data_IF_686656899615
#
_entry.id   IF_686656899615
#
_cell.length_a   1.000
_cell.length_b   1.000
_cell.length_c   1.000
_cell.angle_alpha   90.00
_cell.angle_beta   90.00
_cell.angle_gamma   90.00
#
_symmetry.space_group_name_H-M   'P 1'
#
loop_
_entity.id
_entity.type
_entity.pdbx_description
1 polymer ?
#
# COMPACT_ATOMS: atom_id res chain seq x y z
N UNK A 1 -7.79 -18.88 23.63
CA UNK A 1 -6.09 -19.69 23.47
C UNK A 1 -5.56 -19.80 22.33
N UNK A 2 -6.28 -19.72 21.29
CA UNK A 2 -5.59 -20.31 19.85
C UNK A 2 -5.08 -18.35 19.91
N UNK A 3 -4.86 -17.22 20.02
CA UNK A 3 -4.79 -15.70 19.84
C UNK A 3 -3.26 -15.55 20.40
N UNK A 4 -3.83 -16.15 21.77
CA UNK A 4 -2.55 -15.94 22.65
C UNK A 4 -0.75 -16.78 21.94
N UNK A 5 -1.11 -18.10 21.61
CA UNK A 5 -0.23 -18.63 20.96
C UNK A 5 0.37 -17.86 19.97
N UNK A 6 -0.41 -17.28 19.07
CA UNK A 6 -0.16 -17.07 17.62
C UNK A 6 1.01 -15.72 18.03
N UNK A 7 0.52 -14.76 19.40
CA UNK A 7 0.82 -13.71 19.53
C UNK A 7 2.39 -14.18 20.14
N UNK A 8 2.27 -15.45 20.96
CA UNK A 8 4.03 -15.76 21.71
C UNK A 8 4.59 -16.33 20.64
N UNK A 9 3.95 -17.01 19.57
CA UNK A 9 5.08 -17.59 18.26
C UNK A 9 5.51 -16.45 17.25
N UNK A 10 4.74 -15.29 17.10
CA UNK A 10 5.14 -13.93 16.27
C UNK A 10 6.10 -13.61 16.89
N UNK A 11 6.16 -12.78 18.61
CA UNK A 11 6.97 -12.53 19.43
C UNK A 11 8.23 -13.98 19.54
N UNK A 12 8.44 -14.96 19.42
CA UNK A 12 9.27 -15.61 19.81
C UNK A 12 9.97 -16.40 18.63
N UNK A 13 9.25 -16.14 17.01
CA UNK A 13 9.96 -15.78 15.75
C UNK A 13 10.81 -14.74 15.51
N UNK A 14 10.66 -13.20 16.25
CA UNK A 14 11.28 -12.20 15.94
C UNK A 14 12.39 -12.04 16.71
N UNK A 15 13.02 -12.71 17.33
CA UNK A 15 14.44 -13.32 18.03
C UNK A 15 15.37 -13.52 16.94
N UNK A 16 16.25 -12.52 16.26
CA UNK A 16 16.98 -12.78 15.16
C UNK A 16 18.54 -13.50 16.44
N UNK A 17 18.51 -14.31 15.29
CA UNK A 17 19.57 -15.27 15.77
C UNK A 17 20.80 -14.59 15.05
N UNK A 18 21.45 -13.26 15.69
CA UNK A 18 22.71 -12.72 15.45
C UNK A 18 23.72 -13.79 15.61
N UNK A 19 24.36 -14.69 14.79
CA UNK A 19 25.70 -15.29 14.74
C UNK A 19 26.60 -13.81 14.32
N UNK A 20 27.15 -13.16 15.38
CA UNK A 20 28.05 -12.20 15.46
C UNK A 20 29.55 -12.80 16.54
N UNK A 21 30.58 -13.27 16.06
CA UNK A 21 31.55 -13.38 16.36
C UNK A 21 32.06 -12.39 17.79
N UNK A 22 32.03 -12.73 18.70
CA UNK A 22 32.06 -11.61 19.92
C UNK A 22 34.16 -11.77 20.46
N UNK A 23 34.64 -10.67 20.15
CA UNK A 23 35.43 -10.10 21.26
C UNK A 23 34.95 -9.93 22.81
N UNK A 24 35.35 -10.26 23.52
CA UNK A 24 35.12 -10.42 24.73
C UNK A 24 36.09 -9.34 25.38
N UNK A 25 35.53 -7.76 25.83
CA UNK A 25 35.76 -7.15 26.95
C UNK A 25 34.79 -6.34 27.45
N UNK A 26 34.63 -6.68 29.01
CA UNK A 26 33.63 -6.27 29.91
C UNK A 26 34.67 -5.24 30.35
N UNK A 27 34.15 -4.33 31.12
CA UNK A 27 34.44 -3.51 32.24
C UNK A 27 33.17 -2.45 32.37
N UNK A 28 32.68 -3.00 33.39
CA UNK A 28 31.74 -1.60 34.52
C UNK A 28 31.80 -0.22 34.15
N UNK A 29 30.28 0.22 33.59
CA UNK A 29 29.54 1.56 33.88
C UNK A 29 28.64 1.83 34.47
N UNK A 30 28.27 2.08 35.71
CA UNK A 30 26.93 2.89 36.33
C UNK A 30 26.27 3.74 35.37
N UNK A 31 24.94 4.22 35.84
CA UNK A 31 24.10 4.81 35.35
C UNK A 31 24.21 6.01 33.90
N UNK A 32 24.43 5.72 32.91
CA UNK A 32 24.68 7.05 32.45
C UNK A 32 23.41 6.56 30.67
N UNK A 33 22.64 7.16 30.17
CA UNK A 33 21.92 6.61 29.30
C UNK A 33 22.84 5.97 27.94
N UNK A 34 22.29 5.14 27.79
CA UNK A 34 22.74 4.22 27.22
C UNK A 34 22.76 4.37 25.47
N UNK A 35 24.04 4.46 25.22
CA UNK A 35 24.47 5.11 23.51
C UNK A 35 23.52 4.21 22.81
N UNK A 36 23.23 4.17 22.20
CA UNK A 36 22.77 3.31 20.91
C UNK A 36 23.60 2.69 19.98
N UNK A 37 23.54 1.35 19.85
CA UNK A 37 24.70 0.37 19.35
C UNK A 37 24.56 0.72 17.60
N UNK A 38 25.56 1.17 17.53
CA UNK A 38 26.18 1.16 15.56
C UNK A 38 26.28 -0.38 15.42
N UNK A 39 25.39 -0.20 14.48
CA UNK A 39 25.88 -1.49 13.81
C UNK A 39 26.65 -1.34 12.54
N UNK A 40 27.79 -2.59 12.37
CA UNK A 40 28.85 -2.42 11.05
C UNK A 40 28.51 -3.76 10.63
N UNK A 41 29.62 -3.34 8.81
CA UNK A 41 29.73 -4.90 8.31
C UNK A 41 28.28 -5.21 7.79
N UNK A 42 28.15 -6.47 7.28
CA UNK A 42 27.12 -6.93 6.77
C UNK A 42 26.19 -7.56 8.55
N UNK A 43 24.58 -7.16 7.87
CA UNK A 43 24.35 -7.16 8.87
C UNK A 43 22.72 -8.49 8.22
N UNK A 44 21.99 -9.55 8.70
CA UNK A 44 21.29 -9.97 8.04
C UNK A 44 20.02 -10.14 8.72
N UNK A 45 19.11 -9.79 8.28
CA UNK A 45 17.68 -9.98 9.04
C UNK A 45 16.51 -10.55 8.23
N UNK A 46 16.66 -12.21 8.41
CA UNK A 46 15.76 -13.55 8.05
C UNK A 46 14.36 -12.83 8.49
N UNK A 47 13.38 -12.50 8.46
CA UNK A 47 12.18 -12.57 9.44
C UNK A 47 10.79 -13.11 8.33
N UNK A 48 10.42 -13.92 9.41
CA UNK A 48 8.98 -14.15 9.00
C UNK A 48 7.95 -13.46 8.36
N UNK A 49 7.45 -13.28 6.80
CA UNK A 49 5.93 -12.24 6.63
C UNK A 49 5.09 -12.35 7.01
N UNK A 50 4.66 -12.26 8.20
CA UNK A 50 3.35 -12.34 8.94
C UNK A 50 2.76 -11.48 9.11
N UNK A 51 1.39 -10.85 8.04
CA UNK A 51 0.71 -9.92 8.03
C UNK A 51 -0.85 -10.25 7.73
N UNK A 52 -1.44 -9.31 8.37
CA UNK A 52 -3.12 -9.79 7.91
C UNK A 52 -3.70 -8.40 7.33
N UNK A 53 -4.04 -8.22 6.10
CA UNK A 53 -4.75 -7.29 5.31
C UNK A 53 -6.79 -8.21 5.37
N UNK A 54 -7.29 -7.08 5.75
CA UNK A 54 -8.95 -7.36 5.54
C UNK A 54 -9.57 -8.16 4.17
N UNK A 55 -8.81 -7.55 3.42
CA UNK A 55 -9.00 -8.07 1.77
C UNK A 55 -8.57 -9.30 1.44
N UNK A 56 -7.02 -9.66 1.52
CA UNK A 56 -6.32 -10.43 1.09
C UNK A 56 -5.97 -11.79 2.21
N UNK A 57 -6.49 -11.50 3.51
CA UNK A 57 -6.44 -12.25 4.78
C UNK A 57 -5.30 -12.24 5.07
N UNK A 58 -4.97 -13.66 5.77
CA UNK A 58 -3.17 -13.59 6.72
C UNK A 58 -2.26 -13.72 5.58
N UNK A 59 -1.54 -12.80 5.45
CA UNK A 59 0.16 -13.40 4.58
C UNK A 59 0.66 -13.89 5.49
N UNK A 60 1.23 -15.20 4.57
CA UNK A 60 2.22 -15.60 5.41
C UNK A 60 3.51 -15.93 4.13
N UNK A 61 4.42 -15.71 4.89
CA UNK A 61 5.39 -16.06 3.65
C UNK A 61 7.31 -15.75 4.60
N UNK A 62 8.49 -15.70 3.88
CA UNK A 62 9.62 -15.19 4.62
C UNK A 62 10.13 -13.91 4.05
N UNK A 63 10.47 -13.19 4.51
CA UNK A 63 11.41 -12.23 3.68
C UNK A 63 13.07 -12.26 4.68
N UNK A 64 13.50 -11.53 3.68
CA UNK A 64 15.69 -11.47 3.72
C UNK A 64 15.76 -10.05 3.91
N UNK A 65 16.32 -8.89 4.84
CA UNK A 65 17.12 -7.97 4.43
C UNK A 65 18.46 -8.37 4.28
N UNK A 66 19.27 -7.34 3.82
CA UNK A 66 20.48 -7.91 3.91
C UNK A 66 21.08 -6.38 4.15
N UNK A 67 21.58 -5.71 4.95
CA UNK A 67 22.51 -4.07 5.30
C UNK A 67 23.47 -4.45 5.15
N UNK A 68 24.18 -3.72 4.42
CA UNK A 68 25.74 -3.45 4.76
C UNK A 68 25.76 -1.96 5.55
N UNK A 69 26.62 -1.80 6.58
CA UNK A 69 26.83 -0.67 7.17
C UNK A 69 27.96 0.01 7.20
N UNK A 70 29.16 -0.89 6.63
CA UNK A 70 30.37 -0.73 6.44
C UNK A 70 31.29 -0.50 7.96
N UNK A 71 31.66 0.69 8.12
CA UNK A 71 32.59 1.07 9.27
C UNK A 71 31.73 1.30 10.27
N UNK A 72 30.28 1.49 9.86
CA UNK A 72 29.45 2.10 10.79
C UNK A 72 29.36 3.22 10.92
N UNK A 73 29.80 4.82 10.30
CA UNK A 73 29.69 5.74 10.18
C UNK A 73 28.71 6.91 9.59
N UNK A 74 27.24 5.76 8.78
CA UNK A 74 26.53 6.47 8.12
C UNK A 74 25.13 5.34 9.13
N UNK A 75 25.50 4.50 10.25
CA UNK A 75 24.13 4.28 10.61
C UNK A 75 23.60 5.15 11.36
N UNK A 76 22.46 5.38 11.68
CA UNK A 76 21.05 3.75 11.00
C UNK A 76 21.10 3.85 9.39
N UNK A 77 21.51 3.98 8.40
CA UNK A 77 21.32 4.15 7.53
C UNK A 77 22.53 3.44 6.19
N UNK A 78 22.22 2.03 5.42
CA UNK A 78 23.16 1.13 5.23
C UNK A 78 23.68 1.94 4.21
N UNK A 79 24.81 1.55 3.56
CA UNK A 79 25.71 1.58 2.26
C UNK A 79 25.25 1.03 1.34
N UNK A 80 24.26 0.06 1.31
CA UNK A 80 23.36 -0.68 0.71
C UNK A 80 22.37 -1.63 1.44
N UNK A 81 21.22 -1.89 0.81
CA UNK A 81 20.49 -3.12 1.01
C UNK A 81 19.83 -3.88 0.04
N UNK A 82 19.93 -5.04 0.36
CA UNK A 82 19.17 -5.85 -0.45
C UNK A 82 17.90 -6.58 0.25
N UNK A 83 16.94 -6.59 -0.49
CA UNK A 83 15.48 -6.60 0.07
C UNK A 83 14.78 -8.02 -0.73
N UNK A 84 14.44 -9.00 0.17
CA UNK A 84 13.94 -10.31 -0.71
C UNK A 84 12.70 -10.66 0.06
N UNK A 85 11.33 -11.12 -0.79
CA UNK A 85 10.12 -11.69 0.12
C UNK A 85 9.66 -12.23 -0.46
N UNK A 86 9.09 -13.50 -0.51
CA UNK A 86 8.16 -14.33 -0.97
C UNK A 86 7.02 -14.45 0.34
N UNK A 87 5.79 -13.94 -0.29
CA UNK A 87 4.43 -14.43 0.61
C UNK A 87 3.17 -14.64 -0.15
N UNK A 88 2.39 -15.44 0.36
CA UNK A 88 1.41 -15.90 0.08
C UNK A 88 0.54 -15.56 0.98
N UNK A 89 -0.94 -15.27 0.42
CA UNK A 89 -2.47 -14.95 1.07
C UNK A 89 -3.22 -16.09 0.97
N UNK A 90 -3.75 -16.07 2.26
CA UNK A 90 -4.44 -16.85 2.37
C UNK A 90 -5.94 -17.32 1.68
N UNK A 91 -6.14 -15.76 0.69
CA UNK A 91 -6.95 -15.63 -0.12
C UNK A 91 -6.93 -15.87 -1.38
N UNK A 92 -5.43 -16.92 -1.71
CA UNK A 92 -4.93 -17.17 -3.07
C UNK A 92 -3.97 -16.28 -3.60
N UNK A 93 -4.09 -14.77 -3.21
CA UNK A 93 -2.78 -14.02 -3.82
C UNK A 93 -1.65 -14.43 -3.34
N UNK A 94 -0.59 -13.96 -3.97
CA UNK A 94 1.40 -13.83 -4.26
C UNK A 94 1.72 -12.73 -4.39
N UNK A 95 2.56 -12.70 -3.60
CA UNK A 95 4.04 -11.59 -3.90
C UNK A 95 5.29 -11.90 -3.54
N UNK A 96 5.53 -11.73 -4.69
CA UNK A 96 7.32 -11.67 -5.02
C UNK A 96 7.78 -10.64 -5.49
N UNK A 97 9.08 -10.30 -4.71
CA UNK A 97 10.08 -8.92 -4.41
C UNK A 97 11.15 -9.43 -4.34
N UNK A 98 11.88 -8.95 -5.28
CA UNK A 98 13.80 -8.36 -5.03
C UNK A 98 13.66 -7.10 -4.88
N UNK A 99 14.42 -6.48 -4.44
CA UNK A 99 14.91 -5.21 -4.41
C UNK A 99 16.64 -4.82 -3.64
N UNK A 100 16.96 -3.89 -4.48
CA UNK A 100 18.56 -3.32 -4.50
C UNK A 100 18.59 -1.41 -3.87
N UNK A 101 19.11 -0.97 -2.88
CA UNK A 101 19.36 -0.30 -2.75
C UNK A 101 20.67 0.42 -2.51
N UNK A 102 21.60 1.48 -3.27
CA UNK A 102 22.77 1.37 -2.88
C UNK A 102 23.36 3.23 -3.16
N UNK A 103 24.17 4.07 -2.02
CA UNK A 103 24.14 4.88 -2.17
C UNK A 103 25.94 5.02 -2.29
N UNK A 104 26.65 3.87 -2.80
CA UNK A 104 28.25 3.84 -2.55
C UNK A 104 28.51 3.68 -3.44
N UNK A 105 27.89 2.65 -4.66
CA UNK A 105 28.39 2.47 -6.17
C UNK A 105 28.40 3.16 -7.20
N UNK A 106 27.98 4.04 -7.14
CA UNK A 106 28.25 5.54 -8.18
C UNK A 106 28.37 6.60 -7.36
N UNK A 107 29.74 7.18 -7.46
CA UNK A 107 29.86 8.32 -6.90
C UNK A 107 28.93 9.30 -6.63
N UNK A 108 28.24 9.78 -5.77
CA UNK A 108 26.98 10.52 -5.79
C UNK A 108 25.48 11.43 -6.32
N UNK A 109 25.30 9.40 -6.61
CA UNK A 109 24.34 9.01 -6.69
C UNK A 109 23.72 7.77 -6.08
N UNK A 110 22.66 8.04 -5.48
CA UNK A 110 21.81 6.77 -5.17
C UNK A 110 21.32 6.19 -6.34
N UNK A 111 21.81 4.67 -6.23
CA UNK A 111 21.13 3.67 -7.31
C UNK A 111 20.22 2.95 -6.91
N UNK A 112 18.44 2.71 -6.69
CA UNK A 112 17.72 1.86 -6.43
C UNK A 112 16.92 0.71 -7.54
N UNK A 113 16.39 -0.34 -7.68
CA UNK A 113 16.40 -1.54 -8.56
C UNK A 113 15.50 -2.00 -7.64
N UNK A 114 14.37 -2.57 -8.01
CA UNK A 114 13.13 -3.65 -7.75
C UNK A 114 12.28 -4.15 -8.64
N UNK A 115 12.10 -5.30 -8.68
CA UNK A 115 11.60 -6.36 -9.55
C UNK A 115 10.49 -6.72 -8.31
N UNK A 116 9.38 -6.76 -9.30
CA UNK A 116 7.98 -7.49 -7.93
C UNK A 116 6.60 -8.12 -8.89
N UNK A 117 6.53 -8.90 -8.55
CA UNK A 117 5.70 -10.25 -9.28
C UNK A 117 4.49 -10.13 -8.12
N UNK A 118 3.10 -9.77 -8.88
CA UNK A 118 1.97 -10.02 -7.71
C UNK A 118 1.34 -11.05 -8.40
N UNK A 119 0.42 -11.94 -8.37
CA UNK A 119 -0.34 -12.41 -8.40
C UNK A 119 -1.84 -12.22 -7.65
N UNK A 120 -2.94 -11.16 -8.06
CA UNK A 120 -3.81 -11.02 -6.94
C UNK A 120 -5.01 -11.77 -7.58
N UNK A 121 -5.50 -12.41 -7.21
CA UNK A 121 -6.68 -13.09 -7.37
C UNK A 121 -8.12 -12.72 -7.25
N UNK A 122 -7.70 -12.02 -6.57
CA UNK A 122 -9.42 -11.14 -5.85
C UNK A 122 -8.62 -9.73 -5.49
N UNK A 123 -8.64 -8.50 -6.67
CA UNK A 123 -8.02 -7.60 -6.37
C UNK A 123 -9.50 -6.61 -6.36
N UNK A 124 -9.84 -5.94 -5.29
CA UNK A 124 -10.75 -5.32 -5.46
C UNK A 124 -11.16 -4.25 -6.65
N UNK A 125 -12.39 -3.90 -6.96
CA UNK A 125 -12.29 -3.14 -8.39
C UNK A 125 -14.04 -2.87 -7.89
N UNK A 126 -14.20 -1.24 -7.21
CA UNK A 126 -15.73 -0.91 -6.98
C UNK A 126 -16.04 -0.18 -8.01
N UNK A 127 -15.30 0.47 -9.24
CA UNK A 127 -15.60 1.37 -10.22
C UNK A 127 -15.10 2.76 -10.08
N UNK A 128 -14.98 3.62 -10.70
CA UNK A 128 -14.21 4.55 -10.79
C UNK A 128 -15.32 6.15 -9.93
N UNK A 129 -14.13 7.06 -9.88
CA UNK A 129 -15.02 8.79 -8.83
C UNK A 129 -15.56 8.13 -7.57
N UNK A 130 -15.12 7.40 -6.54
CA UNK A 130 -15.75 7.23 -5.49
C UNK A 130 -16.67 7.09 -5.12
N UNK A 131 -17.43 8.09 -4.77
CA UNK A 131 -19.08 7.82 -4.42
C UNK A 131 -19.91 7.98 -5.55
N UNK A 132 -19.45 8.10 -6.25
CA UNK A 132 -20.52 8.01 -7.82
C UNK A 132 -19.93 6.19 -7.68
N UNK A 133 -19.29 5.77 -7.61
CA UNK A 133 -19.40 4.11 -8.00
C UNK A 133 -20.34 3.77 -6.80
N UNK A 134 -21.71 3.66 -6.62
CA UNK A 134 -21.98 2.42 -5.72
C UNK A 134 -21.32 1.50 -5.10
N UNK A 135 -21.46 1.42 -3.92
CA UNK A 135 -20.93 -0.16 -2.99
C UNK A 135 -22.08 -0.58 -2.38
N UNK A 136 -22.60 -1.01 -2.08
CA UNK A 136 -23.59 -1.85 -1.37
C UNK A 136 -23.16 -2.76 0.02
N UNK A 137 -22.39 -2.07 0.89
CA UNK A 137 -21.94 -2.91 1.64
C UNK A 137 -22.44 -3.37 2.25
N UNK A 138 -24.38 -3.29 3.14
CA UNK A 138 -24.99 -3.73 3.55
C UNK A 138 -25.26 -5.19 2.95
N UNK A 139 -25.61 -5.10 1.55
CA UNK A 139 -25.94 -5.95 1.09
C UNK A 139 -25.02 -7.76 1.04
N UNK A 140 -23.47 -7.03 0.50
CA UNK A 140 -22.50 -7.59 0.58
C UNK A 140 -22.58 -8.50 2.10
N UNK A 141 -22.89 -7.53 3.49
CA UNK A 141 -22.49 -8.09 4.45
C UNK A 141 -23.53 -9.22 4.70
N UNK A 142 -24.93 -8.91 4.37
CA UNK A 142 -25.97 -9.91 4.74
C UNK A 142 -25.66 -11.11 4.43
N UNK A 143 -24.75 -11.84 3.51
CA UNK A 143 -24.28 -13.05 3.42
C UNK A 143 -23.65 -13.87 4.13
N UNK A 144 -23.42 -13.24 5.49
CA UNK A 144 -23.11 -13.52 6.49
C UNK A 144 -23.88 -14.37 7.08
N UNK A 145 -25.08 -13.79 6.99
CA UNK A 145 -26.79 -14.13 8.14
C UNK A 145 -27.49 -14.89 7.64
N UNK A 146 -27.26 -15.50 5.95
CA UNK A 146 -28.69 -16.46 5.36
C UNK A 146 -29.66 -16.53 5.45
N UNK A 147 -30.31 -15.05 5.92
CA UNK A 147 -32.07 -14.75 6.12
C UNK A 147 -32.51 -14.33 5.26
N UNK A 148 -31.57 -13.66 4.32
CA UNK A 148 -32.38 -13.19 2.93
C UNK A 148 -31.56 -13.35 1.70
N UNK A 149 -31.89 -14.33 0.69
CA UNK A 149 -30.97 -14.49 -0.07
C UNK A 149 -31.33 -13.63 -1.21
N UNK A 150 -32.70 -12.94 -1.65
CA UNK A 150 -33.19 -12.08 -2.25
C UNK A 150 -32.12 -10.93 -2.73
N UNK A 151 -31.57 -10.48 -1.38
CA UNK A 151 -31.24 -9.08 -1.54
C UNK A 151 -29.78 -8.99 -1.16
N UNK A 152 -28.91 -10.33 -1.31
CA UNK A 152 -27.89 -10.24 -1.05
C UNK A 152 -26.35 -10.16 -2.36
N UNK A 153 -25.70 -9.80 -2.20
CA UNK A 153 -24.44 -9.16 -3.35
C UNK A 153 -23.32 -10.15 -2.53
N UNK A 154 -22.63 -10.92 -4.17
CA UNK A 154 -21.61 -11.34 -3.53
C UNK A 154 -20.54 -11.08 -3.81
N UNK A 155 -19.61 -11.49 -3.04
CA UNK A 155 -18.34 -10.31 -2.93
C UNK A 155 -17.40 -10.25 -4.16
N UNK A 156 -17.47 -11.39 -5.41
CA UNK A 156 -17.06 -11.57 -6.74
C UNK A 156 -17.70 -10.38 -7.63
N UNK A 157 -18.24 -9.94 -6.99
CA UNK A 157 -19.20 -8.82 -8.35
C UNK A 157 -18.10 -7.32 -8.42
N UNK A 158 -17.23 -7.21 -7.18
CA UNK A 158 -16.43 -6.16 -7.09
C UNK A 158 -15.13 -6.58 -7.04
N UNK A 159 -14.70 -7.84 -7.50
CA UNK A 159 -13.13 -8.12 -7.97
C UNK A 159 -13.06 -8.78 -9.11
N UNK A 160 -11.46 -8.37 -9.77
CA UNK A 160 -10.84 -8.72 -10.85
C UNK A 160 -9.81 -9.70 -10.34
N UNK A 161 -9.38 -10.41 -11.06
CA UNK A 161 -7.73 -11.26 -11.03
C UNK A 161 -6.74 -10.68 -11.92
N UNK A 162 -5.82 -9.99 -11.42
CA UNK A 162 -5.06 -9.44 -11.83
C UNK A 162 -3.24 -10.17 -11.57
N UNK A 163 -2.36 -10.17 -12.70
CA UNK A 163 -1.35 -10.79 -12.67
C UNK A 163 -0.40 -9.48 -12.89
N UNK A 164 0.61 -8.58 -12.29
CA UNK A 164 1.50 -7.57 -12.29
C UNK A 164 2.70 -8.22 -12.16
N UNK A 165 3.83 -7.86 -13.55
CA UNK A 165 4.94 -7.73 -12.94
C UNK A 165 5.48 -6.14 -13.45
N UNK A 166 6.09 -5.79 -12.40
CA UNK A 166 6.84 -4.36 -12.20
C UNK A 166 8.47 -4.67 -11.96
N UNK A 167 9.28 -4.03 -12.61
CA UNK A 167 10.63 -3.80 -12.90
C UNK A 167 10.82 -2.21 -12.82
N UNK A 168 11.48 -1.62 -11.89
CA UNK A 168 12.22 -0.42 -12.00
C UNK A 168 13.45 -0.02 -11.49
N UNK A 169 13.92 0.60 -12.13
CA UNK A 169 15.01 1.34 -11.73
C UNK A 169 15.27 2.90 -11.72
N UNK A 170 15.87 3.48 -10.75
CA UNK A 170 15.92 4.51 -9.91
C UNK A 170 17.41 5.17 -9.45
N UNK A 171 17.77 6.69 -10.10
CA UNK A 171 18.84 7.25 -9.80
C UNK A 171 18.59 8.64 -9.14
N UNK A 172 18.85 8.79 -7.93
CA UNK A 172 19.08 10.31 -7.30
C UNK A 172 20.33 10.86 -7.01
N UNK A 173 20.27 11.84 -7.54
CA UNK A 173 21.72 12.84 -7.51
C UNK A 173 21.76 13.74 -6.75
N UNK A 174 22.40 14.50 -6.04
CA UNK A 174 22.88 15.59 -5.27
C UNK A 174 22.55 16.77 -6.39
N UNK A 175 21.72 17.68 -6.22
CA UNK A 175 21.77 19.30 -7.28
C UNK A 175 22.34 20.34 -5.58
N UNK A 176 22.31 20.54 -4.77
CA UNK A 176 22.30 21.21 -3.85
C UNK A 176 22.61 21.09 -2.39
N UNK A 177 23.53 21.09 -1.73
CA UNK A 177 23.56 21.42 -0.28
C UNK A 177 23.26 19.56 0.16
N UNK A 178 23.13 18.63 0.06
CA UNK A 178 22.60 17.23 -0.02
C UNK A 178 21.16 17.52 0.29
N UNK A 179 20.56 18.61 0.06
CA UNK A 179 18.64 18.33 0.04
C UNK A 179 17.99 18.52 -0.92
N UNK A 180 18.38 18.97 -2.02
CA UNK A 180 17.88 18.66 -2.99
C UNK A 180 18.62 18.00 -4.26
N UNK A 181 17.74 17.18 -4.24
CA UNK A 181 18.27 16.26 -5.67
C UNK A 181 17.36 16.43 -6.71
N UNK A 182 17.83 15.98 -7.70
CA UNK A 182 17.29 15.25 -9.03
C UNK A 182 16.74 13.80 -8.94
N UNK A 183 16.39 13.19 -9.58
CA UNK A 183 15.74 12.44 -10.04
C UNK A 183 15.36 11.78 -11.33
N UNK A 184 15.58 10.73 -11.70
CA UNK A 184 15.28 9.73 -13.34
C UNK A 184 15.16 8.35 -12.79
N UNK A 185 14.53 7.99 -13.27
CA UNK A 185 14.04 6.37 -13.66
C UNK A 185 13.66 5.72 -14.46
N UNK A 186 13.47 4.43 -14.70
CA UNK A 186 12.56 3.92 -15.69
C UNK A 186 12.25 2.79 -15.37
N UNK A 187 10.61 2.93 -15.18
CA UNK A 187 9.80 1.76 -14.78
C UNK A 187 9.27 1.28 -15.99
N UNK A 188 9.13 -0.18 -15.89
CA UNK A 188 8.32 -1.44 -16.62
C UNK A 188 7.64 -1.96 -15.85
N UNK A 189 6.07 -2.17 -16.22
CA UNK A 189 5.16 -2.59 -16.46
C UNK A 189 4.08 -3.76 -16.81
N UNK A 190 4.21 -4.59 -16.93
CA UNK A 190 2.72 -5.85 -17.25
C UNK A 190 2.04 -5.75 -16.48
N UNK A 191 0.68 -5.45 -16.86
CA UNK A 191 -0.86 -5.92 -15.94
C UNK A 191 -1.45 -7.13 -17.37
N UNK A 192 -1.73 -8.20 -16.59
CA UNK A 192 -2.81 -9.48 -16.75
C UNK A 192 -4.21 -9.00 -16.27
N UNK A 193 -5.45 -8.46 -17.08
CA UNK A 193 -6.38 -8.58 -16.01
C UNK A 193 -7.36 -9.76 -16.00
N UNK A 194 -7.98 -10.38 -15.50
CA UNK A 194 -9.01 -11.36 -15.69
C UNK A 194 -10.23 -11.46 -14.37
N UNK A 195 -11.01 -12.03 -14.89
CA UNK A 195 -12.04 -12.70 -14.28
C UNK A 195 -11.90 -13.35 -12.91
N UNK A 196 -12.32 -12.97 -12.06
CA UNK A 196 -12.17 -14.26 -10.51
C UNK A 196 -12.94 -15.11 -11.14
N UNK A 197 -11.81 -16.45 -10.95
CA UNK A 197 -12.61 -18.13 -11.99
C UNK A 197 -13.91 -18.43 -10.65
N UNK A 198 -15.13 -18.07 -10.73
CA UNK A 198 -16.33 -17.94 -10.34
C UNK A 198 -16.81 -19.96 -9.69
N UNK A 199 -16.10 -20.40 -11.00
CA UNK A 199 -16.05 -22.00 -11.28
C UNK A 199 -15.17 -22.80 -9.86
N UNK A 200 -14.20 -21.97 -9.97
CA UNK A 200 -13.01 -22.63 -9.36
C UNK A 200 -13.20 -22.48 -8.14
N UNK A 201 -14.07 -21.17 -7.48
CA UNK A 201 -14.32 -20.89 -6.35
C UNK A 201 -15.71 -21.61 -5.89
N UNK A 202 -16.72 -21.91 -7.00
CA UNK A 202 -17.81 -22.70 -6.17
C UNK A 202 -17.46 -24.22 -6.14
N UNK A 203 -16.34 -25.01 -6.69
CA UNK A 203 -15.91 -26.06 -6.18
C UNK A 203 -15.65 -26.29 -5.36
N UNK A 204 -14.52 -25.21 -5.43
CA UNK A 204 -14.00 -25.27 -3.77
C UNK A 204 -15.09 -24.91 -2.60
N UNK A 205 -15.68 -24.19 -2.74
CA UNK A 205 -16.81 -24.20 -1.51
C UNK A 205 -17.67 -25.58 -1.26
N UNK A 206 -18.30 -26.16 -3.03
CA UNK A 206 -18.79 -26.97 -2.53
C UNK A 206 -18.15 -28.06 -1.75
N UNK A 207 -16.69 -28.64 -2.20
CA UNK A 207 -15.59 -29.62 -1.52
C UNK A 207 -15.52 -29.26 0.01
N UNK A 208 -15.66 -27.63 0.40
CA UNK A 208 -15.45 -28.29 2.03
C UNK A 208 -16.86 -28.07 2.70
N UNK A 209 -17.84 -27.26 2.15
CA UNK A 209 -18.96 -27.01 2.77
C UNK A 209 -20.28 -28.33 2.51
N UNK A 210 -19.86 -28.92 1.50
CA UNK A 210 -20.83 -30.04 0.84
C UNK A 210 -22.31 -29.56 0.79
N UNK A 211 -22.23 -28.32 0.71
CA UNK A 211 -23.39 -27.71 0.24
C UNK A 211 -23.90 -27.06 -0.95
N UNK A 212 -24.09 -27.44 -1.87
CA UNK A 212 -24.30 -26.76 -3.35
C UNK A 212 -24.82 -25.69 -3.37
N UNK A 213 -25.83 -24.86 -2.42
CA UNK A 213 -26.65 -23.97 -2.60
C UNK A 213 -26.12 -22.63 -2.32
N UNK A 214 -24.72 -22.73 -1.71
CA UNK A 214 -23.74 -21.60 -1.47
C UNK A 214 -22.44 -21.29 -2.29
N UNK A 215 -23.35 -21.49 -3.67
CA UNK A 215 -22.43 -21.28 -4.57
C UNK A 215 -22.60 -19.40 -4.74
N UNK A 216 -21.87 -18.91 -5.57
CA UNK A 216 -21.99 -17.57 -6.06
C UNK A 216 -22.41 -17.87 -7.37
N UNK A 217 -24.00 -17.29 -7.48
CA UNK A 217 -24.84 -17.27 -8.59
C UNK A 217 -23.74 -17.12 -10.27
N UNK A 218 -24.27 -17.63 -11.26
CA UNK A 218 -23.94 -17.22 -12.49
C UNK A 218 -24.14 -15.83 -13.39
N UNK A 219 -25.28 -15.86 -12.83
CA UNK A 219 -26.20 -14.93 -13.25
C UNK A 219 -25.72 -13.18 -12.56
N UNK A 220 -24.96 -13.23 -12.00
CA UNK A 220 -24.28 -11.74 -11.11
C UNK A 220 -23.20 -11.52 -11.64
N UNK A 221 -23.10 -10.29 -12.40
CA UNK A 221 -22.66 -9.90 -13.59
C UNK A 221 -21.32 -8.82 -12.58
N UNK A 222 -20.06 -9.06 -12.66
CA UNK A 222 -18.63 -8.20 -12.10
C UNK A 222 -19.35 -6.79 -12.58
N UNK A 223 -19.25 -6.12 -11.70
CA UNK A 223 -18.86 -4.42 -12.05
C UNK A 223 -18.19 -4.31 -13.27
N UNK A 224 -16.69 -5.09 -13.22
CA UNK A 224 -15.48 -4.70 -14.41
C UNK A 224 -16.29 -4.89 -15.74
N UNK A 225 -17.72 -6.21 -15.87
CA UNK A 225 -18.35 -6.67 -16.95
C UNK A 225 -19.15 -4.95 -17.49
N UNK A 226 -20.07 -4.58 -16.67
CA UNK A 226 -20.59 -4.09 -16.87
C UNK A 226 -19.97 -2.60 -16.89
N UNK A 227 -18.72 -1.95 -16.93
CA UNK A 227 -18.06 -1.00 -17.24
C UNK A 227 -17.96 -1.28 -18.57
N UNK A 228 -17.50 -2.56 -18.91
CA UNK A 228 -17.25 -2.73 -20.38
C UNK A 228 -18.27 -2.91 -21.32
N UNK A 229 -19.58 -3.51 -21.21
CA UNK A 229 -20.52 -3.48 -21.63
C UNK A 229 -21.13 -2.21 -21.78
N UNK A 230 -21.02 -0.87 -20.67
CA UNK A 230 -21.28 0.54 -20.76
C UNK A 230 -20.66 1.04 -21.90
N UNK A 231 -19.29 0.56 -22.36
CA UNK A 231 -17.88 1.21 -22.93
C UNK A 231 -17.47 2.16 -21.97
N UNK A 232 -17.56 2.35 -20.27
CA UNK A 232 -16.74 2.86 -19.80
C UNK A 232 -14.89 2.34 -19.73
N UNK A 233 -14.96 1.31 -19.88
CA UNK A 233 -13.59 0.40 -20.17
C UNK A 233 -13.48 0.34 -21.76
N UNK A 234 -12.29 0.49 -21.78
CA UNK A 234 -12.46 0.15 -23.61
C UNK A 234 -12.12 -1.64 -23.95
N UNK A 235 -12.34 -1.89 -24.84
CA UNK A 235 -11.64 -3.16 -25.17
C UNK A 235 -10.15 -3.48 -25.46
N UNK A 236 -9.70 -2.17 -25.48
CA UNK A 236 -7.88 -1.94 -25.82
C UNK A 236 -7.42 -1.95 -24.42
N UNK A 237 -7.95 -1.95 -23.41
CA UNK A 237 -7.43 -1.44 -22.28
C UNK A 237 -7.65 -2.62 -21.25
N UNK A 238 -9.07 -3.23 -21.51
CA UNK A 238 -9.62 -4.22 -20.19
C UNK A 238 -8.99 -5.29 -19.61
N UNK A 239 -8.04 -5.89 -20.81
CA UNK A 239 -7.03 -6.71 -20.49
C UNK A 239 -6.23 -6.67 -20.07
N UNK A 240 -5.56 -5.75 -19.20
CA UNK A 240 -4.57 -4.74 -19.03
C UNK A 240 -3.61 -4.46 -20.13
N UNK A 241 -2.34 -4.59 -20.21
CA UNK A 241 -1.02 -3.90 -21.02
C UNK A 241 0.21 -3.73 -20.63
N UNK A 242 1.26 -3.69 -21.81
CA UNK A 242 2.63 -3.63 -20.94
C UNK A 242 2.81 -1.95 -20.87
N UNK A 243 3.39 -1.49 -19.91
CA UNK A 243 3.85 0.17 -19.72
C UNK A 243 4.85 0.29 -19.68
N UNK A 244 5.77 1.29 -20.55
CA UNK A 244 7.31 1.57 -20.73
C UNK A 244 7.42 2.95 -20.17
N UNK A 245 7.80 3.33 -18.94
CA UNK A 245 7.95 5.31 -18.23
C UNK A 245 8.82 5.14 -18.13
N UNK A 246 9.35 6.52 -18.80
CA UNK A 246 10.61 7.26 -17.96
C UNK A 246 9.74 8.28 -16.93
N UNK A 247 10.79 8.42 -15.90
CA UNK A 247 10.19 9.13 -14.46
C UNK A 247 11.30 9.73 -14.36
N UNK A 248 10.93 11.04 -14.11
CA UNK A 248 11.75 12.47 -14.30
C UNK A 248 11.14 13.03 -12.59
N UNK A 249 11.83 13.88 -11.76
CA UNK A 249 11.33 14.07 -10.52
C UNK A 249 12.79 14.83 -9.78
N UNK A 250 12.51 15.65 -8.58
CA UNK A 250 12.54 16.59 -7.96
C UNK A 250 12.79 16.49 -6.20
N UNK A 251 13.43 16.01 -5.19
CA UNK A 251 13.11 15.73 -4.01
C UNK A 251 13.98 16.65 -3.44
N UNK A 252 13.07 17.20 -2.59
CA UNK A 252 13.95 17.98 -1.38
C UNK A 252 13.80 17.37 0.29
N UNK A 253 15.01 16.83 0.73
CA UNK A 253 14.74 16.25 1.84
C UNK A 253 15.62 16.40 2.85
N UNK A 254 15.30 16.89 4.19
CA UNK A 254 16.39 17.34 5.32
C UNK A 254 15.46 16.61 6.62
N UNK A 255 15.22 15.44 6.25
CA UNK A 255 14.66 14.39 7.19
C UNK A 255 16.08 13.76 8.44
N UNK A 256 15.42 13.91 9.45
CA UNK A 256 16.88 13.46 10.66
C UNK A 256 17.57 11.99 10.22
N UNK A 257 16.36 11.21 9.77
CA UNK A 257 16.88 9.69 9.46
C UNK A 257 15.49 9.40 8.33
N UNK A 258 15.76 7.84 7.87
CA UNK A 258 15.21 7.51 6.34
C UNK A 258 13.75 7.11 7.40
N UNK A 259 14.07 5.85 8.10
CA UNK A 259 13.29 4.54 8.43
C UNK A 259 12.14 5.36 9.59
N UNK A 260 12.41 6.32 10.45
CA UNK A 260 11.93 6.56 11.42
C UNK A 260 11.27 7.80 11.56
N UNK A 261 11.38 9.09 10.64
CA UNK A 261 11.80 10.41 10.88
C UNK A 261 10.76 11.17 11.82
N UNK A 262 11.58 12.02 12.66
CA UNK A 262 10.96 12.62 13.75
C UNK A 262 10.92 14.21 13.77
N UNK A 263 11.78 14.61 12.76
CA UNK A 263 12.33 15.97 11.71
C UNK A 263 12.34 16.11 11.24
N UNK A 264 12.22 17.48 10.43
CA UNK A 264 12.15 17.99 8.86
C UNK A 264 11.50 16.97 7.84
N UNK A 265 11.44 17.57 6.45
CA UNK A 265 10.69 17.67 5.30
C UNK A 265 11.30 16.91 4.16
N UNK A 266 10.32 15.91 3.72
CA UNK A 266 10.48 15.32 2.43
C UNK A 266 9.26 15.97 1.16
N UNK A 267 10.06 16.42 0.63
CA UNK A 267 9.22 17.19 -1.02
C UNK A 267 9.76 16.77 -1.88
N UNK A 268 8.63 15.67 -3.14
CA UNK A 268 9.13 15.19 -3.64
C UNK A 268 8.40 15.38 -5.21
N UNK A 269 8.34 15.76 -6.19
CA UNK A 269 7.31 15.62 -7.52
C UNK A 269 8.38 15.31 -8.53
N UNK A 270 7.11 14.30 -9.64
CA UNK A 270 7.49 13.37 -10.25
C UNK A 270 6.83 14.04 -11.35
N UNK A 271 7.38 13.44 -12.46
CA UNK A 271 6.56 13.40 -14.40
C UNK A 271 7.05 11.99 -14.35
N UNK A 272 5.90 11.41 -14.70
CA UNK A 272 5.41 9.90 -15.74
C UNK A 272 5.18 9.97 -16.89
N UNK A 273 6.64 9.59 -18.20
CA UNK A 273 6.17 9.78 -19.15
C UNK A 273 5.89 8.45 -19.90
N UNK A 274 4.92 8.03 -20.34
CA UNK A 274 4.45 6.58 -20.54
C UNK A 274 3.88 6.19 -22.01
N UNK A 275 4.90 7.20 -23.32
CA UNK A 275 4.47 6.87 -24.55
C UNK A 275 4.71 5.65 -25.28
N UNK A 276 3.80 6.11 -26.77
CA UNK A 276 3.46 4.95 -27.76
C UNK A 276 4.99 4.25 -27.59
N UNK A 277 5.83 5.21 -28.48
CA UNK A 277 7.01 4.87 -28.96
C UNK A 277 7.95 4.16 -28.22
N UNK A 278 7.93 3.88 -26.98
CA UNK A 278 8.82 3.67 -25.83
C UNK A 278 8.02 2.12 -25.97
N UNK A 279 7.19 1.31 -26.04
CA UNK A 279 6.40 0.25 -25.96
C UNK A 279 5.42 0.27 -25.22
N UNK A 280 4.89 1.01 -24.85
CA UNK A 280 3.72 1.73 -24.22
C UNK A 280 2.16 1.35 -24.76
N UNK A 281 1.44 0.26 -24.23
CA UNK A 281 -0.34 -0.39 -25.16
C UNK A 281 -1.37 0.96 -25.44
N UNK A 282 -1.29 1.40 -24.20
CA UNK A 282 -1.77 2.57 -23.94
C UNK A 282 -1.31 3.67 -23.42
N UNK A 283 -1.03 4.83 -23.93
CA UNK A 283 -0.07 5.85 -23.73
C UNK A 283 -0.67 6.67 -22.31
N UNK A 284 0.00 7.20 -21.67
CA UNK A 284 -0.47 8.25 -21.01
C UNK A 284 0.60 8.96 -19.99
N UNK A 285 0.44 9.93 -19.63
CA UNK A 285 1.56 10.44 -18.75
C UNK A 285 0.95 11.26 -17.53
N UNK A 286 1.58 11.18 -16.20
CA UNK A 286 0.92 11.57 -15.01
C UNK A 286 2.39 12.64 -14.33
N UNK A 287 1.53 12.71 -13.45
CA UNK A 287 2.90 13.20 -12.22
C UNK A 287 2.19 13.09 -10.76
N UNK A 288 3.22 13.58 -10.24
CA UNK A 288 2.97 12.68 -8.63
C UNK A 288 3.36 14.03 -7.58
N UNK A 289 2.84 14.84 -6.57
CA UNK A 289 3.53 14.81 -5.89
C UNK A 289 3.08 14.73 -4.46
N UNK A 290 4.33 14.33 -3.57
CA UNK A 290 4.23 14.29 -2.13
C UNK A 290 5.06 15.67 -1.51
N UNK A 291 4.57 15.87 -0.43
CA UNK A 291 4.86 16.56 0.88
C UNK A 291 4.96 16.16 2.05
N UNK A 292 5.68 15.49 2.86
CA UNK A 292 5.42 14.82 4.23
C UNK A 292 6.69 15.86 5.08
N UNK A 293 6.30 15.85 6.21
CA UNK A 293 6.88 16.94 7.30
C UNK A 293 6.45 16.38 8.71
N UNK A 294 7.98 16.49 9.56
CA UNK A 294 7.71 15.78 10.48
C UNK A 294 8.26 17.08 11.85
N UNK A 295 7.28 17.19 12.77
CA UNK A 295 7.37 18.18 13.80
C UNK A 295 7.43 17.70 15.05
N UNK A 296 8.92 18.08 15.68
CA UNK A 296 8.72 17.12 17.09
C UNK A 296 7.98 18.11 17.98
N UNK A 297 7.30 17.54 18.27
CA UNK A 297 6.04 18.24 19.95
C UNK A 297 7.62 18.28 21.07
N UNK A 298 7.85 16.96 21.54
CA UNK A 298 8.38 17.24 22.54
C UNK A 298 9.71 16.17 22.02
N UNK A 299 10.98 16.93 22.62
CA UNK A 299 12.23 16.24 21.80
C UNK A 299 12.61 14.71 22.41
N UNK A 300 13.70 14.27 21.73
CA UNK A 300 14.46 12.76 21.52
C UNK A 300 12.99 11.53 21.55
N UNK A 301 12.43 12.18 19.82
CA UNK A 301 11.56 11.30 19.53
C UNK A 301 10.66 10.96 20.23
N UNK A 302 10.21 11.50 21.24
CA UNK A 302 9.11 11.33 21.96
C UNK A 302 7.77 11.52 21.87
N UNK A 303 7.49 12.97 21.06
CA UNK A 303 6.46 13.13 20.47
C UNK A 303 6.19 13.78 19.13
N UNK A 304 6.16 13.27 17.93
CA UNK A 304 6.10 13.54 17.28
C UNK A 304 4.87 14.30 15.95
N UNK A 305 4.52 15.23 15.27
CA UNK A 305 3.25 15.55 15.08
C UNK A 305 4.12 15.15 13.22
N UNK A 306 3.30 14.46 12.92
CA UNK A 306 3.62 14.39 11.39
C UNK A 306 2.49 14.38 10.26
N UNK A 307 2.67 14.70 9.07
CA UNK A 307 1.49 14.71 8.36
C UNK A 307 2.42 14.47 6.46
N UNK A 308 1.84 14.02 5.79
CA UNK A 308 1.95 13.57 4.11
C UNK A 308 0.40 14.40 3.33
N UNK A 309 1.18 14.83 2.83
CA UNK A 309 0.09 15.17 1.45
C UNK A 309 0.48 14.44 0.15
N UNK A 310 -0.58 13.91 -0.83
CA UNK A 310 -0.19 13.65 -2.24
C UNK A 310 -0.96 14.21 -2.72
N UNK A 311 -0.94 14.65 -4.18
CA UNK A 311 -1.34 14.14 -4.97
C UNK A 311 -0.93 13.60 -6.28
N UNK A 312 -2.01 12.37 -7.18
CA UNK A 312 -1.60 11.93 -8.06
C UNK A 312 -2.60 12.34 -9.25
N UNK A 313 -1.84 13.08 -10.40
CA UNK A 313 -2.27 13.92 -11.30
C UNK A 313 -2.15 13.22 -12.93
N UNK A 314 -3.08 13.61 -13.89
CA UNK A 314 -3.03 12.89 -14.93
C UNK A 314 -2.84 14.05 -15.96
N UNK A 315 -1.88 14.20 -17.00
CA UNK A 315 -1.81 15.36 -18.16
C UNK A 315 -3.03 14.77 -19.25
N UNK A 316 -4.21 15.50 -19.39
CA UNK A 316 -5.03 15.26 -20.87
C UNK A 316 -6.19 14.78 -19.95
N UNK A 317 -6.82 13.48 -20.61
CA UNK A 317 -7.91 13.40 -20.10
C UNK A 317 -7.77 11.36 -20.01
N UNK A 318 -7.06 11.41 -20.16
CA UNK A 318 -6.58 9.35 -20.53
C UNK A 318 -5.16 9.19 -19.42
N UNK A 319 -5.83 7.92 -18.75
CA UNK A 319 -4.84 7.06 -18.40
C UNK A 319 -5.64 5.72 -18.10
N UNK A 320 -4.92 4.62 -18.28
CA UNK A 320 -5.75 3.03 -18.72
C UNK A 320 -6.01 2.67 -17.58
N UNK A 321 -7.30 2.53 -17.08
CA UNK A 321 -7.86 1.91 -15.28
C UNK A 321 -6.76 1.60 -14.16
N UNK A 322 -6.09 0.12 -15.52
CA UNK A 322 -5.25 -0.72 -14.67
C UNK A 322 -4.15 0.06 -14.14
N UNK A 323 -3.14 1.38 -13.85
CA UNK A 323 -2.49 2.39 -13.96
C UNK A 323 -3.37 3.16 -12.79
N UNK A 324 -4.32 3.51 -12.17
CA UNK A 324 -4.75 4.71 -11.35
C UNK A 324 -4.86 3.77 -10.02
N UNK A 325 -3.99 2.15 -9.81
CA UNK A 325 -4.31 1.83 -8.40
C UNK A 325 -2.94 1.87 -8.14
N UNK A 326 -2.17 2.53 -8.82
CA UNK A 326 -0.93 2.74 -8.37
C UNK A 326 -0.29 4.39 -7.72
N UNK A 327 0.52 4.31 -7.09
CA UNK A 327 0.74 5.40 -6.11
C UNK A 327 2.19 5.29 -6.66
N UNK A 328 2.82 6.84 -7.25
CA UNK A 328 4.38 6.52 -7.34
C UNK A 328 5.03 6.95 -5.99
N UNK A 329 6.07 5.78 -6.10
CA UNK A 329 7.41 6.10 -5.12
C UNK A 329 8.05 5.69 -5.42
N UNK A 330 9.62 6.62 -5.02
CA UNK A 330 10.73 6.32 -5.11
C UNK A 330 11.58 5.36 -3.91
N UNK A 331 12.66 5.19 -4.70
CA UNK A 331 13.69 3.92 -3.89
C UNK A 331 13.58 2.74 -4.54
N UNK A 332 13.83 1.70 -3.07
CA UNK A 332 13.16 0.37 -3.07
C UNK A 332 11.76 -0.37 -2.91
N UNK A 333 10.63 0.47 -2.57
CA UNK A 333 9.55 0.81 -2.40
C UNK A 333 9.08 0.14 -3.62
N UNK A 334 8.06 -0.85 -3.86
CA UNK A 334 7.39 -0.73 -5.15
C UNK A 334 6.17 -0.32 -4.85
N UNK A 335 6.00 0.09 -6.41
CA UNK A 335 4.52 0.99 -6.53
C UNK A 335 3.34 0.40 -6.65
N UNK A 336 2.72 0.47 -5.28
CA UNK A 336 1.25 -0.72 -5.49
C UNK A 336 0.01 0.25 -4.74
N UNK A 337 -1.49 -0.17 -4.20
CA UNK A 337 -2.48 -0.03 -3.55
C UNK A 337 -2.86 1.16 -4.38
N UNK A 338 -3.81 1.11 -4.51
CA UNK A 338 -4.77 2.80 -4.60
C UNK A 338 -5.58 3.82 -3.65
N UNK A 339 -6.19 4.28 -3.61
CA UNK A 339 -6.82 4.63 -2.67
C UNK A 339 -7.28 4.27 -1.85
N UNK A 340 -7.01 3.43 -0.58
CA UNK A 340 -7.39 2.61 0.35
C UNK A 340 -7.12 1.57 0.86
N UNK A 341 -7.32 1.25 2.05
CA UNK A 341 -5.80 -0.02 2.91
C UNK A 341 -4.87 0.69 3.31
N UNK A 342 -3.75 -0.51 3.90
CA UNK A 342 -3.35 0.27 5.30
C UNK A 342 -2.03 0.74 4.30
N UNK A 343 -1.63 1.33 2.92
CA UNK A 343 -0.80 1.82 3.07
C UNK A 343 -0.74 3.12 2.18
N UNK A 344 -1.91 3.70 1.97
CA UNK A 344 -2.59 4.88 1.40
C UNK A 344 -3.32 5.54 2.90
N UNK A 345 -4.74 4.99 3.19
CA UNK A 345 -5.83 5.84 3.37
C UNK A 345 -6.27 4.30 4.61
N UNK A 346 -6.02 4.19 5.91
CA UNK A 346 -6.10 3.15 6.89
C UNK A 346 -7.83 3.36 6.44
N UNK A 347 -8.03 2.20 6.99
CA UNK A 347 -9.17 1.98 7.71
C UNK A 347 -11.11 1.86 6.71
N UNK A 348 -10.17 2.41 5.25
CA UNK A 348 -11.34 2.25 3.83
C UNK A 348 -10.79 0.96 3.37
N UNK A 349 -11.91 0.66 2.44
CA UNK A 349 -11.67 -0.87 1.91
C UNK A 349 -10.47 -0.92 0.60
N UNK A 350 -9.76 -1.35 0.60
CA UNK A 350 -8.65 -1.43 -0.58
C UNK A 350 -9.14 -1.07 -1.97
N UNK A 351 -8.13 0.12 -2.87
CA UNK A 351 -8.95 0.35 -3.97
C UNK A 351 -10.27 0.99 -4.17
N UNK A 352 -10.92 1.84 -2.82
CA UNK A 352 -12.09 2.09 -3.03
C UNK A 352 -12.45 3.61 -3.67
N UNK A 353 -11.45 4.14 -3.59
CA UNK A 353 -11.46 5.37 -3.97
C UNK A 353 -10.32 5.39 -5.41
N UNK A 354 -10.98 5.76 -6.87
CA UNK A 354 -10.04 5.62 -7.62
C UNK A 354 -10.96 6.24 -8.83
N UNK A 355 -9.74 7.41 -9.49
CA UNK A 355 -10.24 8.36 -10.77
C UNK A 355 -8.96 8.56 -11.21
N UNK A 356 -8.89 9.75 -12.43
CA UNK A 356 -7.79 10.67 -12.87
C UNK A 356 -6.73 11.01 -11.88
N UNK A 357 -7.47 11.71 -11.38
CA UNK A 357 -6.29 12.80 -10.08
C UNK A 357 -7.42 12.30 -9.08
N UNK A 358 -6.29 12.33 -8.08
CA UNK A 358 -6.62 11.71 -6.24
C UNK A 358 -5.57 13.16 -5.49
N UNK A 359 -6.20 13.51 -4.65
CA UNK A 359 -5.93 14.45 -3.32
C UNK A 359 -5.71 13.10 -2.38
N UNK A 360 -5.28 13.11 -1.34
CA UNK A 360 -4.57 12.49 -0.52
C UNK A 360 -4.00 13.40 1.25
N UNK A 361 -4.64 12.59 2.39
CA UNK A 361 -3.58 13.56 3.44
C UNK A 361 -3.86 11.97 4.61
N UNK A 362 -2.33 11.83 4.97
CA UNK A 362 -2.47 10.99 6.33
C UNK A 362 -1.84 12.23 7.31
N UNK A 363 -2.41 12.32 8.68
CA UNK A 363 -2.21 13.07 9.46
C UNK A 363 -2.04 12.42 11.18
N UNK A 364 -0.48 12.05 11.69
CA UNK A 364 -0.10 11.62 12.72
C UNK A 364 0.24 12.05 13.70
N UNK A 365 -0.24 11.72 15.28
CA UNK A 365 0.14 12.18 16.58
C UNK A 365 1.05 11.02 16.61
N UNK A 366 2.35 10.72 17.09
CA UNK A 366 3.29 9.39 17.10
C UNK A 366 3.95 9.59 18.41
N UNK A 367 3.74 9.00 19.04
CA UNK A 367 3.96 9.05 20.64
C UNK A 367 4.90 7.54 21.31
N UNK A 368 6.36 7.98 21.54
CA UNK A 368 7.52 6.76 22.08
C UNK A 368 7.58 7.01 23.66
N UNK A 369 6.85 6.21 23.92
CA UNK A 369 6.55 6.16 25.54
C UNK A 369 7.74 5.45 26.41
N UNK A 370 8.06 4.39 25.83
CA UNK A 370 9.50 3.52 26.62
C UNK A 370 10.79 3.42 25.24
N UNK A 371 11.61 3.60 25.97
CA UNK A 371 12.70 3.13 25.02
C UNK A 371 13.66 2.51 26.01
N UNK A 372 14.47 1.19 25.24
CA UNK A 372 15.55 0.81 26.52
C UNK A 372 16.28 -0.61 25.07
N UNK A 373 17.69 -0.42 25.68
CA UNK A 373 18.59 -1.68 25.13
C UNK A 373 18.13 -3.03 25.87
N UNK A 374 18.13 -3.81 24.57
CA UNK A 374 18.43 -5.52 25.14
C UNK A 374 18.22 -6.36 24.15
N UNK A 375 19.25 -7.56 24.88
CA UNK A 375 19.96 -8.18 23.34
C UNK A 375 20.91 -7.28 23.01
N UNK A 376 21.83 -6.91 22.87
CA UNK A 376 22.15 -5.70 21.96
C UNK A 376 21.45 -4.80 20.67
N UNK A 377 20.13 -4.98 21.26
CA UNK A 377 18.98 -4.76 20.27
C UNK A 377 18.30 -2.92 20.93
N UNK A 378 18.66 -2.07 20.18
CA UNK A 378 17.44 -0.55 20.40
C UNK A 378 16.01 -0.76 20.41
N UNK A 379 15.41 -0.78 21.13
CA UNK A 379 14.04 -1.34 21.35
C UNK A 379 13.40 -0.27 22.16
N UNK A 380 12.03 -0.19 21.21
CA UNK A 380 11.23 1.09 21.63
C UNK A 380 9.52 1.19 21.27
N UNK A 381 8.39 1.11 22.30
CA UNK A 381 7.42 1.20 21.83
C UNK A 381 6.57 2.33 21.52
N UNK A 382 5.77 2.62 20.97
CA UNK A 382 5.24 3.67 20.37
C UNK A 382 3.45 3.52 20.62
N UNK A 383 3.00 4.43 20.61
CA UNK A 383 1.22 4.90 20.16
C UNK A 383 1.50 5.70 19.25
N UNK A 384 0.05 5.56 18.26
CA UNK A 384 -0.07 6.65 17.49
C UNK A 384 -1.43 6.68 17.02
N UNK A 385 -2.08 7.99 17.35
CA UNK A 385 -3.29 8.25 16.62
C UNK A 385 -3.35 9.04 15.28
N UNK A 386 -4.14 8.71 14.54
CA UNK A 386 -4.67 9.28 12.71
C UNK A 386 -5.50 9.40 12.81
N UNK A 387 -5.60 10.55 11.48
CA UNK A 387 -6.49 10.65 10.68
C UNK A 387 -5.93 10.21 9.16
N UNK A 388 -6.52 9.67 8.05
CA UNK A 388 -6.35 9.92 6.64
C UNK A 388 -7.44 10.08 5.87
N UNK A 389 -7.13 10.54 4.92
CA UNK A 389 -8.28 10.69 3.72
C UNK A 389 -7.68 11.41 2.45
N UNK A 390 -8.71 10.80 1.43
CA UNK A 390 -9.01 10.72 0.37
C UNK A 390 -9.91 11.48 -0.38
N UNK A 391 -10.11 11.89 -2.14
CA UNK A 391 -11.14 12.14 -2.71
C UNK A 391 -10.10 12.26 -4.42
N UNK A 392 -11.39 12.11 -5.14
CA UNK A 392 -11.38 12.23 -6.66
C UNK A 392 -11.35 13.44 -7.25
N UNK A 393 -10.37 14.25 -7.46
CA UNK A 393 -10.41 15.62 -7.88
C UNK A 393 -10.12 15.87 -9.68
N UNK A 394 -10.89 14.81 -10.09
CA UNK A 394 -10.72 14.60 -11.57
C UNK A 394 -11.02 13.28 -12.15
N UNK A 395 -11.74 13.28 -12.93
CA UNK A 395 -13.05 12.16 -12.76
C UNK A 395 -12.33 11.08 -14.18
N UNK A 396 -12.67 10.09 -13.64
CA UNK A 396 -12.35 8.93 -15.01
C UNK A 396 -13.70 9.24 -16.08
N UNK A 397 -13.61 9.22 -17.17
CA UNK A 397 -15.32 9.23 -17.93
C UNK A 397 -15.90 8.70 -17.89
N UNK A 398 -17.17 8.22 -17.05
CA UNK A 398 -17.64 7.57 -16.85
C UNK A 398 -19.15 7.46 -18.48
N UNK A 399 -19.13 8.03 -18.94
CA UNK A 399 -20.11 8.40 -20.01
C UNK A 399 -20.48 7.40 -20.62
N UNK A 400 -21.47 6.91 -21.00
CA UNK A 400 -21.84 6.00 -21.76
C UNK A 400 -21.71 5.31 -23.30
N UNK A 401 -21.00 4.50 -23.47
CA UNK A 401 -20.26 4.77 -24.75
C UNK A 401 -20.74 3.37 -25.22
N UNK A 402 -21.10 2.41 -24.55
CA UNK A 402 -22.15 0.47 -25.14
C UNK A 402 -23.12 1.20 -25.81
N UNK A 403 -23.88 -0.35 -26.66
CA UNK A 403 -24.61 -0.86 -26.98
C UNK A 403 -26.00 -0.15 -26.03
N UNK A 404 -26.85 0.74 -27.10
CA UNK A 404 -27.91 1.15 -26.62
C UNK A 404 -29.17 0.17 -25.70
N UNK A 405 -29.17 -0.98 -26.12
CA UNK A 405 -29.54 -2.06 -25.32
C UNK A 405 -29.34 -1.99 -23.92
N UNK A 406 -28.09 -1.37 -23.13
CA UNK A 406 -27.53 -1.39 -22.02
C UNK A 406 -27.94 -0.24 -20.90
N UNK A 407 -28.19 0.69 -22.04
CA UNK A 407 -28.86 2.47 -21.61
C UNK A 407 -29.70 2.68 -20.08
N UNK A 408 -30.47 1.47 -20.61
CA UNK A 408 -31.53 1.27 -18.91
C UNK A 408 -30.60 1.19 -17.75
N UNK A 409 -29.66 0.19 -17.98
CA UNK A 409 -28.70 -0.89 -16.54
C UNK A 409 -27.88 0.60 -16.46
N UNK A 410 -27.58 0.88 -17.23
CA UNK A 410 -26.47 2.02 -16.66
C UNK A 410 -27.24 2.99 -16.44
N UNK A 411 -27.91 3.62 -16.84
CA UNK A 411 -29.08 5.10 -16.20
C UNK A 411 -29.34 4.46 -14.48
N UNK A 412 -29.96 3.30 -14.49
CA UNK A 412 -30.32 2.64 -13.30
C UNK A 412 -29.09 2.63 -11.79
N UNK A 413 -27.99 1.92 -12.84
CA UNK A 413 -26.72 2.22 -12.02
C UNK A 413 -26.23 3.80 -11.33
N UNK A 414 -26.50 4.57 -12.50
CA UNK A 414 -25.83 6.33 -12.25
C UNK A 414 -26.60 6.78 -11.43
N UNK A 415 -27.95 6.63 -10.84
CA UNK A 415 -28.64 6.79 -10.09
C UNK A 415 -28.68 6.56 -8.59
N UNK A 416 -27.41 5.26 -8.23
CA UNK A 416 -27.52 5.10 -7.13
C UNK A 416 -26.51 5.52 -6.83
N UNK A 417 -25.50 6.43 -7.14
CA UNK A 417 -24.53 6.88 -6.85
C UNK A 417 -24.06 8.14 -6.51
N UNK A 418 -23.40 8.82 -6.03
CA UNK A 418 -23.33 10.38 -5.76
C UNK A 418 -23.11 11.17 -7.24
N UNK A 419 -23.55 12.30 -7.66
CA UNK A 419 -23.23 13.36 -8.66
C UNK A 419 -21.57 13.61 -9.02
N UNK A 420 -21.04 13.48 -7.51
CA UNK A 420 -19.72 14.47 -7.52
C UNK A 420 -19.13 13.20 -6.40
N UNK A 421 -18.23 13.19 -6.26
CA UNK A 421 -17.41 12.30 -5.02
C UNK A 421 -16.88 13.04 -4.47
N UNK A 422 -17.23 13.06 -2.66
CA UNK A 422 -16.46 14.06 -1.92
C UNK A 422 -15.38 13.19 -0.61
N UNK A 423 -14.80 13.89 -0.20
CA UNK A 423 -13.94 13.03 1.11
C UNK A 423 -14.22 12.23 1.78
N UNK A 424 -13.42 11.14 1.88
CA UNK A 424 -13.60 10.16 2.62
C UNK A 424 -12.22 10.26 3.42
N UNK A 425 -12.96 10.04 4.77
CA UNK A 425 -12.47 10.34 5.54
C UNK A 425 -12.24 9.10 7.16
N UNK A 426 -11.02 8.94 7.45
CA UNK A 426 -11.08 7.59 8.32
C UNK A 426 -10.04 8.43 9.57
N UNK A 427 -10.46 7.75 10.45
CA UNK A 427 -9.77 7.87 11.91
C UNK A 427 -9.77 7.02 12.79
N UNK A 428 -8.27 6.62 13.29
CA UNK A 428 -7.47 5.48 13.76
C UNK A 428 -6.72 5.75 15.14
N UNK A 429 -6.19 4.73 14.93
CA UNK A 429 -4.89 4.52 16.09
C UNK A 429 -3.95 2.98 16.33
N UNK A 430 -3.04 3.22 17.27
CA UNK A 430 -2.34 1.61 16.70
C UNK A 430 -1.34 1.77 17.99
N UNK A 431 -0.83 0.44 18.08
CA UNK A 431 0.44 0.26 18.38
C UNK A 431 1.45 0.11 18.08
N UNK A 432 3.38 0.63 18.21
CA UNK A 432 3.97 0.49 17.18
C UNK A 432 5.44 -0.18 18.08
N UNK A 433 5.71 -1.27 17.58
CA UNK A 433 7.17 -2.01 18.34
C UNK A 433 8.26 -1.47 17.35
N UNK A 434 9.58 -1.14 17.68
CA UNK A 434 10.11 -0.53 16.76
C UNK A 434 11.75 -1.57 17.67
N UNK A 435 12.60 -1.68 16.17
CA UNK A 435 13.91 -2.29 16.90
C UNK A 435 15.02 -1.58 16.31
N UNK A 436 15.87 -1.40 16.67
CA UNK A 436 17.15 -0.90 16.05
C UNK A 436 16.67 0.65 14.76
N UNK A 437 15.88 1.00 14.81
CA UNK A 437 14.98 2.02 14.15
C UNK A 437 14.67 1.85 12.86
N UNK A 438 15.16 0.97 12.44
CA UNK A 438 14.55 0.55 10.47
C UNK A 438 13.65 -1.01 10.88
N UNK A 439 13.42 -1.41 11.94
CA UNK A 439 12.50 -2.54 12.00
C UNK A 439 11.12 -1.80 13.00
N UNK A 440 10.56 -1.87 12.29
CA UNK A 440 8.78 -1.72 12.72
C UNK A 440 8.19 -2.49 12.25
N UNK A 441 7.30 -2.79 13.99
CA UNK A 441 5.96 -3.69 13.78
C UNK A 441 4.44 -2.53 14.09
N UNK A 442 3.94 -2.89 13.19
CA UNK A 442 2.40 -1.34 13.29
C UNK A 442 1.35 -2.44 14.23
N UNK A 443 0.54 -2.51 14.87
CA UNK A 443 -0.46 -3.22 14.87
C UNK A 443 -1.78 -1.85 15.15
N UNK A 444 -2.48 -1.84 13.73
CA UNK A 444 -3.35 -0.04 13.63
C UNK A 444 -4.93 -0.59 13.42
N UNK A 445 -5.90 0.01 13.87
CA UNK A 445 -7.19 0.11 13.33
C UNK A 445 -7.65 1.39 12.94
N UNK A 446 -8.54 1.17 12.00
CA UNK A 446 -9.02 2.54 10.83
C UNK A 446 -10.32 1.97 10.92
N UNK A 447 -11.03 3.40 10.94
CA UNK A 447 -12.58 3.30 10.65
C UNK A 447 -12.82 4.59 9.67
N UNK A 448 -13.90 4.30 8.94
CA UNK A 448 -14.06 5.34 8.24
C UNK A 448 -15.45 6.10 8.76
N UNK A 449 -15.01 7.94 8.60
CA UNK A 449 -16.45 8.70 9.27
C UNK A 449 -17.48 8.17 8.34
N UNK A 450 -17.68 7.99 7.02
CA UNK A 450 -18.72 7.42 6.49
C UNK A 450 -19.57 6.72 6.94
N UNK A 451 -18.90 5.88 7.54
CA UNK A 451 -19.82 5.00 8.66
C UNK A 451 -20.96 5.78 9.38
N UNK A 452 -20.81 6.78 10.16
CA UNK A 452 -21.62 7.87 11.18
C UNK A 452 -22.74 8.37 10.02
N UNK A 453 -22.01 8.26 8.68
CA UNK A 453 -23.45 9.40 7.39
C UNK A 453 -24.75 9.00 7.62
N UNK A 454 -25.48 10.17 8.18
CA UNK A 454 -27.14 9.98 7.85
C UNK A 454 -27.73 10.08 6.73
N UNK A 455 -26.35 10.46 5.62
CA UNK A 455 -26.71 9.98 4.07
C UNK A 455 -26.53 8.59 3.97
N UNK A 456 -27.78 8.41 3.04
CA UNK A 456 -27.60 6.51 2.92
C UNK A 456 -26.71 6.71 1.61
N UNK A 457 -26.41 7.38 0.76
CA UNK A 457 -25.66 7.25 -0.53
C UNK A 457 -24.05 7.44 0.19
N UNK A 458 -23.98 7.96 1.26
CA UNK A 458 -22.73 7.80 1.42
C UNK A 458 -22.41 6.42 2.70
N UNK A 459 -23.11 6.22 3.35
CA UNK A 459 -23.14 5.59 4.46
C UNK A 459 -22.73 4.06 4.64
N UNK A 460 -21.64 3.59 4.87
CA UNK A 460 -20.71 2.55 4.86
C UNK A 460 -20.38 2.53 3.43
N UNK A 461 -20.05 3.32 2.24
CA UNK A 461 -19.72 3.23 1.47
C UNK A 461 -18.13 2.92 1.48
N UNK A 462 -17.76 3.32 2.00
CA UNK A 462 -16.37 3.42 2.56
C UNK A 462 -15.77 1.52 3.28
N UNK A 463 -17.13 0.68 3.35
CA UNK A 463 -16.69 -0.34 4.77
C UNK A 463 -17.06 0.19 6.17
N UNK A 464 -16.53 -1.05 6.88
CA UNK A 464 -16.89 -0.99 8.25
C UNK A 464 -15.41 -0.77 9.31
N UNK A 465 -14.32 -0.13 8.57
CA UNK A 465 -12.91 0.00 9.21
C UNK A 465 -12.14 -1.08 9.44
N UNK A 466 -11.04 -1.58 9.14
CA UNK A 466 -10.30 -2.58 8.98
C UNK A 466 -9.09 -2.49 10.52
N UNK A 467 -8.50 -3.52 11.02
CA UNK A 467 -7.26 -3.84 11.66
C UNK A 467 -6.24 -4.51 10.77
N UNK A 468 -5.09 -3.60 11.27
CA UNK A 468 -3.71 -4.22 10.18
C UNK A 468 -2.77 -4.27 10.82
N UNK A 469 -1.48 -5.45 10.60
CA UNK A 469 -0.56 -5.62 11.01
C UNK A 469 0.50 -5.14 9.77
N UNK A 470 1.41 -4.63 9.92
CA UNK A 470 2.53 -3.76 8.81
C UNK A 470 3.83 -3.82 9.73
N UNK A 471 4.56 -3.94 8.91
CA UNK A 471 5.93 -3.32 8.74
C UNK A 471 6.29 -2.33 8.39
N UNK A 472 7.22 -0.92 9.17
CA UNK A 472 7.44 0.10 8.75
C UNK A 472 6.22 0.99 9.10
N UNK A 473 6.68 2.56 9.03
CA UNK A 473 5.91 3.24 9.01
C UNK A 473 5.03 3.89 7.91
N UNK A 474 3.76 4.18 7.22
CA UNK A 474 3.27 4.67 6.23
C UNK A 474 3.70 5.70 5.38
N UNK A 475 4.64 6.47 5.76
CA UNK A 475 5.15 8.01 6.05
C UNK A 475 6.29 8.44 6.38
#
# INVERSE_FOLDING_TARGET
>A
MKLRLILAAVIAAMLPLSLSAQDDNSKEQTSKEKKEIIKTGYNLGPLPAVAFDADKGFQLGALLNIYDFGDGSTYPNPRQHWYFEASFFTKGSQLFVISYDNKTLIPGIRWSSAITLTNDKAMDFYGFNGYRAHYNHDAVALGKDKQNPDNFIYTPKYRVNRIALLAKTDFVGNIWDKKLFWEAGYHFSYFKQGYENKQALNLAKINKNKDPEKVFPETEEPIFDLYRKWGIISEDEAWGGINSTVRLGLLYDTRDKEGAPSRGIWAEGHLMLAPKWLGTTNPYYRYSLTFRHYVPIIKNDVLTFAYRLNYEGTFGNKAPYYVLPYITTVGQSYDRDGMGGYRTIRGIMRNRVQGLDMASYNVELRWRFVNFSLWNQNIAFGLNVFSDGTMVTKEYDMSFKGDEKYRAEYDAYMAEGLDKDRPHITLGGGLRFIMNQNFIVAFEYGMPVSKFSKDPMIKNQDGNGAFYINTGFLF
#
